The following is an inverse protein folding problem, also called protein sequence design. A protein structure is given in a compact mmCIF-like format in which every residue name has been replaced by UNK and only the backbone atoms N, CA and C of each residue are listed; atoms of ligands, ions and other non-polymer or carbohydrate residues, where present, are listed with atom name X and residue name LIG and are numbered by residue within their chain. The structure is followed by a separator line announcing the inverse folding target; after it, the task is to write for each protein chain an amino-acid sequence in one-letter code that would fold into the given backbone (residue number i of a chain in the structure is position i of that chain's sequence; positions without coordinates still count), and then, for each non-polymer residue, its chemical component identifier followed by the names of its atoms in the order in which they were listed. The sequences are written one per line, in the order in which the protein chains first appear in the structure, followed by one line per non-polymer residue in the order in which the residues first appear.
data_IF_246241677665
#
_entry.id   IF_246241677665
#
_cell.length_a   1.000
_cell.length_b   1.000
_cell.length_c   1.000
_cell.angle_alpha   90.00
_cell.angle_beta   90.00
_cell.angle_gamma   90.00
#
_symmetry.space_group_name_H-M   'P 1'
#
loop_
_entity.id
_entity.type
_entity.pdbx_description
1 polymer ?
#
# COMPACT_ATOMS: atom_id res chain seq x y z
N UNK A 1 -5.37 -18.45 -25.00
CA UNK A 1 -6.35 -18.40 -23.86
C UNK A 1 -6.84 -17.30 -23.51
N UNK A 2 -8.44 -17.46 -23.98
CA UNK A 2 -8.95 -16.19 -23.51
C UNK A 2 -8.79 -15.33 -22.08
N UNK A 3 -8.86 -13.94 -22.19
CA UNK A 3 -8.50 -13.25 -21.14
C UNK A 3 -10.12 -12.86 -20.56
N UNK A 4 -9.65 -13.30 -18.91
CA UNK A 4 -10.57 -13.36 -17.73
C UNK A 4 -10.30 -12.50 -16.97
N UNK A 5 -11.11 -11.20 -16.99
CA UNK A 5 -11.07 -10.01 -15.97
C UNK A 5 -11.26 -10.30 -14.69
N UNK A 6 -10.07 -10.44 -13.41
CA UNK A 6 -10.15 -10.24 -12.08
C UNK A 6 -11.73 -9.26 -11.36
N UNK A 7 -12.65 -9.84 -10.75
CA UNK A 7 -13.31 -8.78 -9.91
C UNK A 7 -13.10 -8.37 -9.06
N UNK A 8 -12.99 -7.33 -8.48
CA UNK A 8 -12.60 -6.91 -7.46
C UNK A 8 -13.53 -6.27 -6.28
N UNK A 9 -13.61 -6.31 -5.30
CA UNK A 9 -14.86 -5.70 -4.61
C UNK A 9 -14.41 -4.67 -4.27
N UNK A 10 -15.70 -3.42 -4.01
CA UNK A 10 -15.23 -2.22 -3.48
C UNK A 10 -14.08 -2.19 -2.64
N UNK A 11 -14.21 -2.81 -1.44
CA UNK A 11 -13.46 -2.62 -0.52
C UNK A 11 -12.13 -2.79 -0.40
N UNK A 12 -11.52 -3.80 -1.51
CA UNK A 12 -10.29 -4.30 -2.47
C UNK A 12 -9.96 -3.06 -3.12
N UNK A 13 -10.58 -2.39 -4.20
CA UNK A 13 -10.40 -1.45 -4.64
C UNK A 13 -9.83 0.19 -3.68
N UNK A 14 -10.53 -0.18 -2.67
CA UNK A 14 -10.08 0.52 -1.60
C UNK A 14 -9.28 0.59 -0.87
N UNK A 15 -8.30 -0.46 -0.45
CA UNK A 15 -7.17 -0.69 -0.03
C UNK A 15 -6.45 -0.99 -0.62
N UNK A 16 -6.43 -1.45 -2.26
CA UNK A 16 -5.74 -1.25 -3.09
C UNK A 16 -4.60 0.43 -3.21
N UNK A 17 -5.94 1.70 -3.40
CA UNK A 17 -5.60 3.02 -3.67
C UNK A 17 -5.11 3.01 -2.42
N UNK A 18 -5.28 2.99 -1.23
CA UNK A 18 -4.97 3.07 0.36
C UNK A 18 -3.34 2.76 0.22
N UNK A 19 -3.05 1.53 0.23
CA UNK A 19 -1.91 1.06 -0.05
C UNK A 19 -0.95 2.01 -1.26
N UNK A 20 -1.14 1.98 -2.15
CA UNK A 20 -0.55 2.61 -3.41
C UNK A 20 -0.42 3.82 -3.02
N UNK A 21 -0.90 4.76 -1.69
CA UNK A 21 -0.39 5.78 -1.22
C UNK A 21 -1.40 6.73 -2.36
N UNK A 22 -2.33 6.43 -2.83
CA UNK A 22 -3.56 7.18 -4.24
C UNK A 22 -4.23 7.93 -2.76
N UNK A 23 -4.94 9.00 -2.99
CA UNK A 23 -6.28 9.20 -2.68
C UNK A 23 -7.49 8.80 -2.64
N UNK A 24 -8.45 8.79 -1.69
CA UNK A 24 -9.59 8.24 -1.88
C UNK A 24 -10.68 8.59 -3.37
N UNK A 25 -10.88 7.67 -4.42
CA UNK A 25 -11.83 7.84 -5.31
C UNK A 25 -12.55 8.86 -5.13
N UNK A 26 -13.91 8.95 -3.93
CA UNK A 26 -14.77 9.35 -3.81
C UNK A 26 -15.72 9.55 -5.61
N UNK A 27 -16.69 10.73 -5.35
CA UNK A 27 -17.25 11.22 -6.41
C UNK A 27 -16.72 11.19 -7.73
N UNK A 28 -15.76 10.11 -8.42
CA UNK A 28 -14.68 10.71 -9.03
C UNK A 28 -13.99 11.84 -9.57
N UNK A 29 -14.46 13.14 -9.00
CA UNK A 29 -13.82 14.13 -9.36
C UNK A 29 -12.22 14.65 -8.58
N UNK A 30 -12.06 13.16 -8.78
CA UNK A 30 -9.95 13.61 -7.74
C UNK A 30 -9.11 14.73 -8.36
N UNK A 31 -9.47 15.32 -7.40
CA UNK A 31 -8.57 16.62 -7.73
C UNK A 31 -7.78 16.86 -7.00
N UNK A 32 -6.46 16.26 -8.30
CA UNK A 32 -5.05 15.94 -8.03
C UNK A 32 -4.21 17.29 -7.91
N UNK A 33 -3.06 17.65 -6.78
CA UNK A 33 -2.91 18.97 -7.03
C UNK A 33 -1.65 19.31 -8.46
N UNK A 34 -1.62 18.22 -8.96
CA UNK A 34 -0.32 18.20 -10.13
C UNK A 34 -0.85 16.77 -10.86
N UNK A 35 -1.21 17.81 -12.58
CA UNK A 35 -1.33 16.46 -14.00
C UNK A 35 -0.91 15.63 -13.60
N UNK A 36 0.56 15.14 -13.52
CA UNK A 36 1.14 13.45 -13.47
C UNK A 36 0.49 12.88 -12.52
N UNK A 37 0.35 13.25 -11.25
CA UNK A 37 -0.45 12.53 -10.07
C UNK A 37 -1.82 11.56 -10.90
N UNK A 38 -2.26 12.71 -11.56
CA UNK A 38 -4.12 12.28 -12.14
C UNK A 38 -3.67 11.49 -13.19
N UNK A 39 -2.27 11.03 -13.67
CA UNK A 39 -2.57 10.03 -15.55
C UNK A 39 -1.93 8.77 -14.67
N UNK A 40 -1.20 8.91 -13.50
CA UNK A 40 -0.89 7.41 -12.58
C UNK A 40 -2.26 6.85 -12.47
N UNK A 41 -2.88 7.80 -11.38
CA UNK A 41 -4.02 7.60 -10.82
C UNK A 41 -4.71 6.91 -11.53
N UNK A 42 -4.81 7.57 -12.69
CA UNK A 42 -6.30 6.89 -14.05
C UNK A 42 -5.45 5.59 -14.78
N UNK A 43 -3.71 5.55 -14.68
CA UNK A 43 -3.27 4.26 -15.33
C UNK A 43 -4.01 3.66 -13.73
N UNK A 44 -3.41 3.26 -13.13
CA UNK A 44 -3.53 2.25 -11.63
C UNK A 44 -5.26 2.08 -11.60
N UNK A 45 -6.46 2.80 -12.03
CA UNK A 45 -7.52 2.42 -12.15
C UNK A 45 -8.23 1.35 -13.47
N UNK A 46 -7.11 2.00 -14.38
CA UNK A 46 -7.51 1.35 -15.94
C UNK A 46 -7.14 -0.37 -15.54
N UNK A 47 -6.06 -0.88 -15.12
CA UNK A 47 -5.30 -1.48 -14.39
C UNK A 47 -5.63 -2.86 -13.45
N UNK A 48 -6.56 -2.17 -12.67
CA UNK A 48 -7.48 -2.83 -11.47
C UNK A 48 -8.86 -3.53 -12.51
N UNK A 49 -9.55 -2.59 -13.29
CA UNK A 49 -10.41 -3.09 -14.41
C UNK A 49 -10.10 -3.62 -15.33
N UNK A 50 -8.66 -4.27 -15.62
CA UNK A 50 -8.18 -5.13 -16.56
C UNK A 50 -6.96 -5.68 -16.56
N UNK A 51 -7.01 -6.10 -14.86
CA UNK A 51 -5.96 -7.11 -14.78
C UNK A 51 -6.59 -8.82 -14.75
N UNK A 52 -5.52 -9.58 -15.26
CA UNK A 52 -5.83 -10.92 -15.25
C UNK A 52 -6.72 -11.20 -13.59
N UNK A 53 -6.94 -12.98 -13.97
CA UNK A 53 -8.00 -13.68 -12.74
C UNK A 53 -6.88 -13.88 -11.77
N UNK A 54 -5.64 -14.42 -12.36
CA UNK A 54 -4.54 -14.94 -11.82
C UNK A 54 -3.63 -13.62 -11.07
N UNK A 55 -3.46 -12.50 -11.72
CA UNK A 55 -2.60 -11.18 -10.99
C UNK A 55 -3.55 -10.79 -10.08
N UNK A 56 -5.02 -10.61 -10.05
CA UNK A 56 -5.57 -10.23 -9.22
C UNK A 56 -5.92 -11.06 -7.37
N UNK A 57 -5.61 -12.07 -8.03
CA UNK A 57 -5.65 -13.00 -6.99
C UNK A 57 -4.24 -12.70 -6.44
N UNK A 58 -3.15 -13.08 -6.94
CA UNK A 58 -1.91 -12.44 -6.31
C UNK A 58 -2.11 -11.47 -5.64
N UNK A 59 -2.55 -9.92 -6.13
CA UNK A 59 -3.21 -8.98 -4.83
C UNK A 59 -3.75 -8.63 -3.77
N UNK A 60 -4.72 -10.28 -4.00
CA UNK A 60 -5.54 -10.09 -2.94
C UNK A 60 -5.08 -10.96 -1.95
N UNK A 61 -4.73 -12.16 -2.66
CA UNK A 61 -3.95 -13.15 -1.61
C UNK A 61 -2.68 -13.01 -0.89
N UNK A 62 -2.04 -12.20 -1.33
CA UNK A 62 -0.74 -12.11 -1.16
C UNK A 62 -0.51 -10.96 -0.63
N UNK A 63 -0.64 -9.84 -1.40
CA UNK A 63 -0.41 -8.24 -0.79
C UNK A 63 -1.42 -7.66 0.24
N UNK A 64 -2.67 -7.66 -0.34
CA UNK A 64 -3.42 -7.26 0.51
C UNK A 64 -3.63 -7.89 2.13
N UNK A 65 -3.99 -9.39 1.81
CA UNK A 65 -3.82 -10.31 3.27
C UNK A 65 -2.70 -9.69 4.03
N UNK A 66 -1.40 -9.27 3.82
CA UNK A 66 -0.38 -9.32 4.10
C UNK A 66 -0.42 -8.03 4.95
N UNK A 67 -0.21 -6.98 3.74
CA UNK A 67 -0.69 -5.19 4.25
C UNK A 67 -1.00 -4.98 5.39
N UNK A 68 -2.84 -5.73 5.16
CA UNK A 68 -3.74 -5.75 6.41
C UNK A 68 -3.17 -6.55 7.64
N UNK A 69 -2.18 -7.25 7.78
CA UNK A 69 -1.84 -7.86 8.76
C UNK A 69 -0.77 -7.05 9.64
N UNK A 70 0.07 -6.35 8.78
CA UNK A 70 1.38 -5.63 8.80
C UNK A 70 0.96 -4.08 9.35
N UNK A 71 -0.12 -3.78 8.89
CA UNK A 71 -0.72 -2.36 9.24
C UNK A 71 -1.32 -2.48 10.86
N UNK A 72 -2.45 -3.82 11.23
CA UNK A 72 -2.50 -3.94 12.32
C UNK A 72 -1.77 -3.96 13.36
N UNK A 73 -0.13 -4.69 13.08
CA UNK A 73 0.63 -4.68 14.26
C UNK A 73 1.26 -3.28 14.40
N UNK A 74 1.26 -2.60 13.52
CA UNK A 74 1.82 -1.28 13.83
C UNK A 74 0.99 -0.79 15.12
N UNK A 75 -0.36 -0.45 15.48
CA UNK A 75 -1.12 0.37 16.61
C UNK A 75 -1.00 -0.57 17.49
N UNK A 76 -0.71 -2.06 18.03
CA UNK A 76 -0.40 -3.27 18.39
C UNK A 76 0.99 -2.67 19.32
N UNK A 77 1.74 -2.26 18.76
CA UNK A 77 2.98 -2.02 19.60
C UNK A 77 2.85 -0.49 20.57
N UNK A 78 1.86 0.03 20.64
CA UNK A 78 1.12 1.39 21.51
C UNK A 78 1.44 0.38 23.15
N UNK A 79 1.14 -0.37 23.17
CA UNK A 79 1.15 -1.05 24.67
C UNK A 79 2.31 -1.19 25.23
N UNK A 80 3.57 -1.11 24.35
CA UNK A 80 4.91 -1.23 25.04
C UNK A 80 5.77 -0.20 24.70
N UNK A 81 5.20 0.95 24.42
CA UNK A 81 5.99 2.28 24.03
C UNK A 81 6.27 2.64 25.68
N UNK A 82 5.45 3.13 26.55
CA UNK A 82 5.31 3.67 27.93
C UNK A 82 6.91 2.74 29.00
N UNK A 83 6.97 1.82 28.45
CA UNK A 83 7.90 0.55 28.86
C UNK A 83 8.82 0.07 28.75
N UNK A 84 10.56 0.84 29.15
CA UNK A 84 11.97 0.74 28.48
C UNK A 84 12.11 -0.53 29.23
N UNK A 85 11.75 -1.04 29.84
CA UNK A 85 12.19 -2.37 30.84
C UNK A 85 10.81 -3.04 31.62
N UNK A 86 10.76 -4.48 31.36
CA UNK A 86 9.64 -5.16 32.18
C UNK A 86 10.70 -6.50 32.37
N UNK A 87 11.05 -6.55 33.68
CA UNK A 87 12.05 -7.60 34.15
C UNK A 87 13.27 -7.74 33.46
N UNK A 88 13.49 -9.24 33.30
CA UNK A 88 14.57 -9.54 32.27
C UNK A 88 14.85 -9.33 30.88
N UNK A 89 13.58 -9.36 30.60
CA UNK A 89 13.35 -8.90 28.70
C UNK A 89 13.05 -7.50 28.40
N UNK A 90 14.42 -7.43 28.01
CA UNK A 90 14.62 -6.62 27.05
C UNK A 90 13.57 -5.96 25.98
N UNK A 91 13.15 -5.10 25.51
CA UNK A 91 12.35 -4.43 24.19
C UNK A 91 13.64 -4.20 23.09
N UNK A 92 12.79 -4.59 21.98
CA UNK A 92 13.42 -4.11 20.90
C UNK A 92 12.96 -2.15 20.62
N UNK A 93 13.90 -1.47 21.26
CA UNK A 93 13.13 -0.26 21.16
C UNK A 93 13.24 0.52 19.78
N UNK A 94 13.73 -0.04 18.74
CA UNK A 94 13.19 0.20 17.17
C UNK A 94 11.76 -0.71 16.49
N UNK A 95 11.50 -1.58 17.48
CA UNK A 95 10.20 -2.12 16.69
C UNK A 95 8.65 -1.30 16.45
N UNK A 96 8.58 -0.42 16.16
CA UNK A 96 7.73 0.90 15.71
C UNK A 96 8.52 0.92 14.67
N UNK A 97 9.42 1.39 14.70
CA UNK A 97 9.91 1.48 13.08
C UNK A 97 10.77 0.59 12.29
N UNK A 98 11.16 -0.47 13.09
CA UNK A 98 11.06 -1.25 11.96
C UNK A 98 9.67 -2.21 11.22
N UNK A 99 8.86 -1.96 11.88
CA UNK A 99 7.27 -2.53 11.80
C UNK A 99 7.14 -1.80 10.32
N UNK A 100 7.20 -0.49 10.44
CA UNK A 100 7.02 0.99 9.47
C UNK A 100 7.53 0.45 8.14
N UNK A 101 8.90 0.38 8.65
CA UNK A 101 9.65 -0.13 7.73
C UNK A 101 9.14 -0.86 6.84
N UNK A 102 8.82 -2.01 7.12
CA UNK A 102 8.62 -3.24 6.50
C UNK A 102 7.25 -3.07 6.02
N UNK A 103 5.98 -2.82 6.36
CA UNK A 103 4.93 -2.00 6.16
C UNK A 103 5.14 -1.20 5.11
N UNK A 104 5.89 -0.14 4.75
CA UNK A 104 6.31 0.38 3.43
C UNK A 104 6.99 -0.01 2.13
N UNK A 105 8.25 -1.00 2.74
CA UNK A 105 8.31 -2.06 2.08
C UNK A 105 7.24 -2.85 1.29
N UNK A 106 6.22 -3.24 2.02
CA UNK A 106 5.64 -4.06 1.66
C UNK A 106 4.45 -3.35 0.30
N UNK A 107 4.16 -2.07 0.56
CA UNK A 107 3.31 -1.27 0.11
C UNK A 107 4.14 -0.96 -1.56
N UNK A 108 5.83 -0.46 -1.50
CA UNK A 108 6.15 -0.71 -2.61
C UNK A 108 6.24 -1.58 -3.84
N UNK A 109 6.27 -2.91 -2.95
CA UNK A 109 6.36 -4.00 -3.70
C UNK A 109 4.67 -4.00 -4.31
N UNK A 110 3.99 -3.76 -3.84
CA UNK A 110 2.60 -3.90 -4.09
C UNK A 110 2.70 -2.84 -5.68
N UNK A 111 3.19 -1.20 -5.33
CA UNK A 111 3.04 -0.46 -6.41
C UNK A 111 4.13 -1.29 -7.78
N UNK A 112 4.95 -1.62 -7.61
CA UNK A 112 5.86 -2.33 -8.54
C UNK A 112 5.35 -3.45 -9.38
N UNK A 113 4.60 -4.40 -8.49
CA UNK A 113 3.68 -5.47 -8.81
C UNK A 113 2.45 -5.24 -10.04
N UNK A 114 1.76 -3.86 -9.38
CA UNK A 114 1.12 -3.13 -10.55
C UNK A 114 1.60 -2.40 -11.33
N UNK A 115 2.88 -1.82 -11.57
CA UNK A 115 4.02 -1.36 -12.44
C UNK A 115 3.46 -0.34 -12.40
N UNK A 116 2.93 0.95 -11.61
CA UNK A 116 2.73 1.58 -11.42
C UNK A 116 3.76 2.85 -10.04
N UNK A 117 4.20 3.48 -10.62
CA UNK A 117 5.03 4.34 -9.33
C UNK A 117 4.24 4.53 -8.30
N UNK A 118 4.84 4.68 -6.95
CA UNK A 118 3.91 5.37 -5.55
C UNK A 118 3.41 6.69 -5.64
N UNK A 119 2.08 6.30 -4.94
CA UNK A 119 1.17 8.10 -4.88
C UNK A 119 2.00 8.57 -3.77
N UNK A 120 1.57 9.79 -3.85
CA UNK A 120 1.86 11.24 -2.99
C UNK A 120 1.66 11.04 -1.58
N UNK A 121 1.21 9.79 -1.43
CA UNK A 121 1.37 9.51 0.39
C UNK A 121 2.33 8.72 0.59
N UNK A 122 3.08 8.34 -0.04
CA UNK A 122 4.80 7.75 0.28
C UNK A 122 5.44 8.69 1.07
N UNK A 123 5.62 8.34 1.89
CA UNK A 123 6.62 9.29 2.81
C UNK A 123 7.88 9.10 2.51
N UNK A 124 8.46 10.45 2.11
CA UNK A 124 9.78 10.56 2.18
C UNK A 124 10.12 11.18 0.68
N UNK A 125 10.24 12.29 0.93
CA UNK A 125 10.84 13.36 -0.44
C UNK A 125 12.62 13.01 -0.99
N UNK A 126 12.62 11.12 -0.97
CA UNK A 126 13.36 11.44 -2.28
C UNK A 126 13.06 11.08 -3.76
N UNK A 127 13.46 12.32 -3.96
CA UNK A 127 13.40 12.87 -5.45
C UNK A 127 14.31 11.75 -6.33
N UNK A 128 14.45 10.17 -6.58
CA UNK A 128 15.17 9.67 -7.04
C UNK A 128 14.28 10.50 -8.77
N UNK A 129 14.81 11.30 -9.35
CA UNK A 129 15.23 12.02 -10.63
C UNK A 129 15.17 10.68 -11.44
N UNK A 130 14.63 9.73 -11.71
CA UNK A 130 15.04 9.10 -12.93
C UNK A 130 15.58 10.18 -14.44
N UNK A 131 16.76 10.14 -14.17
CA UNK A 131 17.62 11.67 -15.83
C UNK A 131 17.35 10.04 -16.77
#
# INVERSE_FOLDING_TARGET
MAFVPYTFTDAQLVDVRRFCGYPAYGDGAVVFPMPWIMRQYLALEYRLQHISENEGAVVVNTYLTNLTTLENAIPGTSANLDTDVAAVWTHNKNELRDRDALFDSWRRRLCNFLGIPPGPNFGGCSNALVV
#
